data_IF_045967691402
#
_entry.id   IF_045967691402
#
_cell.length_a   1.000
_cell.length_b   1.000
_cell.length_c   1.000
_cell.angle_alpha   90.00
_cell.angle_beta   90.00
_cell.angle_gamma   90.00
#
_symmetry.space_group_name_H-M   'P 1'
#
loop_
_entity.id
_entity.type
_entity.pdbx_description
1 polymer ?
#
# COMPACT_ATOMS: atom_id res chain seq x y z
N UNK A 1 15.03 7.89 -12.44
CA UNK A 1 15.59 7.46 -11.45
C UNK A 1 13.57 7.17 -11.00
N UNK A 2 13.68 6.14 -9.89
CA UNK A 2 12.41 6.01 -9.59
C UNK A 2 12.11 6.94 -8.21
N UNK A 3 13.22 7.33 -7.66
CA UNK A 3 13.08 8.43 -6.39
C UNK A 3 12.77 9.42 -6.87
N UNK A 4 12.85 10.09 -8.60
CA UNK A 4 12.66 11.53 -9.00
C UNK A 4 11.22 11.17 -9.19
N UNK A 5 10.33 10.51 -9.48
CA UNK A 5 9.31 10.11 -9.70
C UNK A 5 8.44 10.44 -8.07
N UNK A 6 8.92 9.62 -7.68
CA UNK A 6 8.32 9.99 -5.81
C UNK A 6 8.63 11.51 -5.39
N UNK A 7 9.48 11.90 -5.30
CA UNK A 7 9.56 13.29 -5.11
C UNK A 7 8.84 14.36 -6.32
N UNK A 8 8.65 14.08 -7.20
CA UNK A 8 6.96 14.79 -8.05
C UNK A 8 5.83 14.88 -7.56
N UNK A 9 5.67 12.92 -7.13
CA UNK A 9 4.25 13.35 -6.29
C UNK A 9 4.70 14.02 -4.64
N UNK A 10 5.46 14.07 -4.37
CA UNK A 10 5.59 14.91 -3.01
C UNK A 10 6.23 14.05 -1.74
N UNK A 11 6.56 12.89 -2.56
CA UNK A 11 6.91 12.09 -1.39
C UNK A 11 8.55 11.93 -1.54
N UNK A 12 9.23 13.35 -0.39
CA UNK A 12 10.18 14.14 -0.15
C UNK A 12 11.37 13.00 0.54
N UNK A 13 11.06 12.37 1.28
CA UNK A 13 11.34 11.97 2.65
C UNK A 13 11.51 10.10 2.38
N UNK A 14 10.64 9.42 1.33
CA UNK A 14 10.52 8.32 1.12
C UNK A 14 11.55 7.31 0.19
N UNK A 15 12.29 8.62 -0.48
CA UNK A 15 13.38 8.29 -1.12
C UNK A 15 14.89 7.60 -0.24
N UNK A 16 15.02 8.18 1.02
CA UNK A 16 15.60 8.59 1.94
C UNK A 16 15.30 7.04 2.69
N UNK A 17 14.03 6.64 3.20
CA UNK A 17 13.43 6.00 3.94
C UNK A 17 13.52 4.69 3.36
N UNK A 18 13.34 4.37 2.01
CA UNK A 18 12.96 3.37 1.21
C UNK A 18 14.23 3.04 0.72
N UNK A 19 15.50 3.26 0.98
CA UNK A 19 16.78 3.04 0.10
C UNK A 19 17.58 2.06 1.23
N UNK A 20 18.12 1.18 0.23
CA UNK A 20 18.83 0.32 1.07
C UNK A 20 18.50 -0.45 2.29
N UNK A 21 19.44 -0.47 3.51
CA UNK A 21 18.84 -1.12 4.54
C UNK A 21 17.52 -0.59 5.28
N UNK A 22 17.24 0.36 5.04
CA UNK A 22 15.95 1.17 6.01
C UNK A 22 14.88 0.51 5.21
N UNK A 23 14.47 -0.05 4.37
CA UNK A 23 13.26 -0.54 3.95
C UNK A 23 12.37 -2.02 4.76
N UNK A 24 13.42 -2.60 5.37
CA UNK A 24 13.29 -3.21 6.56
C UNK A 24 12.93 -3.27 7.83
N UNK A 25 10.96 -2.81 7.62
CA UNK A 25 10.52 -2.35 9.08
C UNK A 25 9.33 -2.87 9.26
N UNK A 26 9.28 -2.21 10.63
CA UNK A 26 7.47 -2.88 10.63
C UNK A 26 6.47 -1.81 9.93
N UNK A 27 6.70 -0.95 10.01
CA UNK A 27 6.15 -0.08 9.32
C UNK A 27 6.04 -0.38 7.74
N UNK A 28 6.62 -0.88 7.41
CA UNK A 28 6.21 -1.69 5.91
C UNK A 28 6.11 -2.59 5.42
N UNK A 29 5.66 -4.18 6.67
CA UNK A 29 4.94 -5.07 6.60
C UNK A 29 4.21 -5.46 7.39
N UNK A 30 3.11 -6.15 5.95
CA UNK A 30 1.91 -6.38 6.81
C UNK A 30 1.31 -8.25 6.45
N UNK A 31 0.89 -8.64 7.72
CA UNK A 31 0.70 -10.14 7.14
C UNK A 31 -1.05 -10.08 6.33
N UNK A 32 -0.63 -10.83 5.02
CA UNK A 32 -2.30 -10.97 4.84
C UNK A 32 -2.63 -12.24 4.28
N UNK A 33 -4.00 -12.81 4.01
CA UNK A 33 -4.51 -14.05 3.49
C UNK A 33 -3.50 -14.41 2.27
N UNK A 34 -3.30 -15.79 1.59
CA UNK A 34 -2.56 -15.85 0.52
C UNK A 34 -3.05 -15.65 -0.53
N UNK A 35 -4.36 -15.18 -0.78
CA UNK A 35 -5.11 -14.74 -2.26
C UNK A 35 -4.99 -13.20 -1.90
N UNK A 36 -5.47 -12.29 -0.77
CA UNK A 36 -5.06 -11.24 -0.84
C UNK A 36 -3.65 -11.08 -0.86
N UNK A 37 -2.77 -11.11 -0.32
CA UNK A 37 -1.30 -11.09 -0.25
C UNK A 37 -1.06 -10.76 -2.21
N UNK A 38 -1.21 -12.12 -2.81
CA UNK A 38 -0.93 -12.24 -4.81
C UNK A 38 -1.66 -11.11 -5.15
N UNK A 39 -3.13 -10.64 -4.92
CA UNK A 39 -3.43 -9.23 -5.41
C UNK A 39 -2.83 -8.25 -5.04
N UNK A 40 -2.80 -8.27 -3.39
CA UNK A 40 -1.83 -6.74 -3.38
C UNK A 40 -0.35 -6.53 -4.11
N UNK A 41 0.48 -7.83 -4.13
CA UNK A 41 1.20 -7.60 -4.50
C UNK A 41 1.29 -7.51 -6.45
N UNK A 42 0.41 -7.89 -6.90
CA UNK A 42 -0.31 -7.80 -8.58
C UNK A 42 -0.67 -6.11 -8.49
N UNK A 43 -0.99 -5.43 -7.72
CA UNK A 43 -1.59 -4.15 -7.72
C UNK A 43 -2.69 -4.17 -8.38
N UNK A 44 -3.59 -5.13 -7.96
CA UNK A 44 -4.96 -5.51 -8.51
C UNK A 44 -6.00 -5.42 -7.28
N UNK A 45 -5.43 -5.13 -5.55
CA UNK A 45 -6.41 -4.28 -4.82
C UNK A 45 -5.01 -3.22 -4.16
N UNK A 46 -5.83 -1.94 -3.21
CA UNK A 46 -5.24 -1.34 -2.36
C UNK A 46 -5.95 -0.75 -1.47
N UNK A 47 -5.16 -0.39 -0.64
CA UNK A 47 -5.63 0.36 0.54
C UNK A 47 -5.78 2.42 0.33
N UNK A 48 -7.27 2.35 0.77
CA UNK A 48 -6.61 3.99 -0.32
C UNK A 48 -7.54 4.64 1.73
N UNK A 49 -6.63 5.94 2.15
CA UNK A 49 -6.26 6.30 3.33
C UNK A 49 -8.05 6.94 3.54
N UNK A 50 -8.71 6.68 4.68
CA UNK A 50 -9.53 7.11 5.20
C UNK A 50 -8.89 8.79 6.03
N UNK A 51 -10.60 9.44 6.31
CA UNK A 51 -9.75 10.27 7.40
C UNK A 51 -9.84 9.86 9.30
N UNK A 52 -10.21 9.08 9.24
CA UNK A 52 -10.00 7.87 10.63
C UNK A 52 -8.57 7.02 10.71
N UNK A 53 -7.87 7.49 11.45
CA UNK A 53 -6.52 7.06 11.62
C UNK A 53 -6.39 5.97 11.56
N UNK A 54 -5.42 5.04 10.99
CA UNK A 54 -5.10 3.60 10.58
C UNK A 54 -5.81 2.83 10.09
N UNK A 55 -7.26 3.83 9.63
CA UNK A 55 -8.49 2.88 8.90
C UNK A 55 -8.10 3.15 7.54
N UNK A 56 -8.33 1.86 6.78
CA UNK A 56 -8.35 2.08 4.77
C UNK A 56 -9.14 1.71 4.43
N UNK A 57 -10.05 2.21 3.33
CA UNK A 57 -11.04 1.66 2.23
C UNK A 57 -10.17 0.69 1.15
N UNK A 58 -10.65 -0.83 1.47
CA UNK A 58 -10.89 -1.86 0.50
C UNK A 58 -10.88 -1.51 -0.70
N UNK A 59 -9.68 -1.30 -1.81
CA UNK A 59 -10.34 -0.92 -3.27
C UNK A 59 -9.85 -2.01 -4.11
N UNK A 60 -9.95 -1.76 -5.32
CA UNK A 60 -9.84 -2.79 -6.51
C UNK A 60 -9.90 -1.72 -8.03
N UNK A 61 -9.13 -2.98 -8.56
CA UNK A 61 -9.46 -2.63 -10.28
C UNK A 61 -11.00 -3.29 -10.96
N UNK A 62 -11.29 -4.36 -9.93
CA UNK A 62 -12.37 -4.96 -10.20
C UNK A 62 -13.01 -5.77 -9.20
N UNK A 63 -14.18 -5.22 -8.73
CA UNK A 63 -15.08 -5.92 -7.35
C UNK A 63 -15.30 -7.09 -7.65
N UNK A 64 -14.20 -8.16 -8.46
CA UNK A 64 -14.18 -9.55 -7.68
C UNK A 64 -13.10 -9.72 -7.51
N UNK A 65 -12.32 -9.05 -6.80
CA UNK A 65 -11.04 -9.18 -5.72
C UNK A 65 -11.48 -8.82 -4.64
N UNK A 66 -12.83 -7.95 -4.21
CA UNK A 66 -12.71 -7.71 -3.05
C UNK A 66 -14.45 -8.00 -2.74
N UNK A 67 -15.19 -8.70 -3.49
CA UNK A 67 -16.18 -8.95 -2.74
C UNK A 67 -16.93 -9.88 -1.67
N UNK A 68 -15.78 -10.92 -1.49
CA UNK A 68 -15.62 -11.74 -0.50
C UNK A 68 -15.86 -11.16 0.95
N UNK A 69 -14.84 -9.70 1.01
CA UNK A 69 -13.74 -9.10 1.85
C UNK A 69 -14.81 -7.88 2.32
N UNK A 70 -14.17 -7.59 3.58
CA UNK A 70 -15.23 -6.28 4.11
C UNK A 70 -14.29 -4.91 3.43
N UNK A 71 -15.39 -4.11 2.97
CA UNK A 71 -14.64 -2.53 2.31
C UNK A 71 -13.90 -1.94 3.53
N UNK A 72 -13.50 -2.41 4.70
CA UNK A 72 -12.72 -1.44 5.66
C UNK A 72 -11.60 -2.20 6.61
N UNK A 73 -10.41 -1.49 6.32
CA UNK A 73 -9.17 -2.41 7.15
C UNK A 73 -8.62 -1.32 8.44
N UNK A 74 -8.98 -1.91 9.78
CA UNK A 74 -8.33 -0.87 10.71
C UNK A 74 -7.37 -1.64 10.93
N UNK A 75 -6.08 -0.79 11.30
CA UNK A 75 -4.64 -1.41 12.04
C UNK A 75 -4.87 -1.27 13.49
N UNK A 76 -5.36 -1.89 13.90
CA UNK A 76 -4.98 -1.91 15.83
C UNK A 76 -3.69 -2.78 16.30
N UNK A 77 -3.26 -2.35 17.13
CA UNK A 77 -1.87 -2.78 18.02
C UNK A 77 -2.16 -2.69 19.36
N UNK A 78 -1.56 -3.81 19.94
CA UNK A 78 -1.45 -3.15 21.65
C UNK A 78 -0.36 -2.30 22.20
N UNK A 79 0.21 -2.24 21.70
CA UNK A 79 1.31 -1.42 21.69
C UNK A 79 1.80 -0.67 20.56
N UNK A 80 1.61 0.31 20.32
CA UNK A 80 2.04 1.16 19.19
C UNK A 80 3.34 1.59 19.04
N UNK A 81 4.43 1.69 20.36
CA UNK A 81 5.42 2.32 20.46
C UNK A 81 6.34 1.44 20.50
N UNK A 82 6.03 -0.24 20.78
CA UNK A 82 7.40 -1.06 20.53
C UNK A 82 6.86 -1.78 19.09
N UNK A 83 5.51 -1.85 18.54
CA UNK A 83 5.00 -2.69 17.23
C UNK A 83 4.16 -1.50 16.29
N UNK A 84 4.67 -1.01 15.69
CA UNK A 84 4.05 0.38 14.97
C UNK A 84 3.23 -0.62 13.49
N UNK A 85 2.01 -0.02 13.68
CA UNK A 85 1.16 -0.41 12.26
C UNK A 85 2.14 0.13 11.39
N UNK A 86 1.92 0.03 9.75
CA UNK A 86 1.70 0.30 8.84
C UNK A 86 1.66 1.48 8.58
N UNK A 87 2.70 2.23 8.08
CA UNK A 87 2.83 3.94 8.02
C UNK A 87 1.83 4.17 6.57
N UNK A 88 0.99 4.91 6.95
CA UNK A 88 0.27 5.78 5.81
C UNK A 88 0.74 5.88 4.27
N UNK A 89 2.19 6.62 4.96
CA UNK A 89 2.69 6.78 3.35
C UNK A 89 3.03 6.00 2.42
N UNK A 90 3.17 4.59 3.35
CA UNK A 90 3.64 3.27 2.34
C UNK A 90 2.12 3.13 1.98
N UNK A 91 1.46 3.11 2.42
CA UNK A 91 0.24 2.50 1.85
C UNK A 91 -0.22 3.38 0.71
N UNK A 92 -0.34 4.63 0.62
CA UNK A 92 -0.74 5.49 0.17
C UNK A 92 0.35 5.55 -1.71
N UNK A 93 1.70 5.42 -0.93
CA UNK A 93 2.36 5.20 -2.10
C UNK A 93 2.19 3.92 -3.33
N UNK A 94 1.41 2.58 -2.23
CA UNK A 94 1.35 1.43 -3.34
C UNK A 94 -0.01 2.35 -4.19
N UNK A 95 -0.87 2.54 -2.90
CA UNK A 95 -2.57 2.53 -3.31
C UNK A 95 -2.34 3.61 -4.98
N UNK A 96 -0.86 4.27 -4.69
CA UNK A 96 -0.78 5.60 -6.28
C UNK A 96 -0.06 4.46 -7.46
N UNK A 97 1.12 3.75 -6.96
CA UNK A 97 1.75 2.72 -7.91
C UNK A 97 0.60 2.03 -8.59
N UNK A 98 -0.45 1.69 -8.39
CA UNK A 98 -1.88 1.10 -8.23
C UNK A 98 -2.46 1.33 -9.51
N UNK A 99 -3.44 2.79 -8.90
CA UNK A 99 -4.04 3.54 -9.73
C UNK A 99 -3.36 4.19 -11.04
N UNK A 100 -2.02 4.34 -10.84
CA UNK A 100 -1.41 4.55 -12.11
C UNK A 100 -0.96 3.55 -12.64
N UNK A 101 -0.66 2.18 -12.53
CA UNK A 101 -0.60 1.10 -13.36
C UNK A 101 -1.97 0.61 -14.27
N UNK A 102 -3.07 0.57 -13.79
CA UNK A 102 -4.48 0.68 -13.90
C UNK A 102 -4.71 1.50 -15.49
N UNK A 103 -4.84 2.99 -14.61
CA UNK A 103 -5.20 4.13 -15.36
C UNK A 103 -4.27 4.23 -16.99
N UNK A 104 -3.23 3.69 -16.73
CA UNK A 104 -2.38 3.68 -17.90
C UNK A 104 -2.30 2.80 -18.41
N UNK A 105 -2.99 1.62 -18.25
CA UNK A 105 -2.55 0.39 -18.70
C UNK A 105 -1.64 -0.86 -18.86
N UNK A 106 -0.05 0.25 -17.88
CA UNK A 106 1.01 -0.56 -17.49
C UNK A 106 1.01 -1.54 -16.64
N UNK A 107 -0.43 -1.70 -15.99
CA UNK A 107 -0.61 -3.47 -15.01
C UNK A 107 -0.39 -4.26 -16.30
N UNK A 108 -0.61 -4.72 -16.99
CA UNK A 108 -0.75 -5.84 -18.05
C UNK A 108 0.92 -6.36 -18.14
N UNK A 109 1.71 -5.30 -17.90
CA UNK A 109 3.55 -5.54 -18.32
C UNK A 109 4.28 -5.72 -16.70
N UNK A 110 3.42 -5.81 -15.50
CA UNK A 110 4.08 -6.00 -14.50
C UNK A 110 4.22 -7.46 -14.08
N UNK A 111 5.77 -7.97 -14.35
CA UNK A 111 6.69 -8.89 -14.15
C UNK A 111 6.32 -9.48 -12.46
#
# INVERSE_FOLDING_TARGET
>A
SIWAILQRFGYQELPEELNGSNIHCLENVITMELNVHEYFDNLDIWLTSTDKSNKYKLESKDPIYISPYHQYVTFTMPDEKNLPVPRRAYLELHATCAKVAHLSGAADYID
#
